data_IF_921211008263
#
_entry.id   IF_921211008263
#
_cell.length_a   1.000
_cell.length_b   1.000
_cell.length_c   1.000
_cell.angle_alpha   90.00
_cell.angle_beta   90.00
_cell.angle_gamma   90.00
#
_symmetry.space_group_name_H-M   'P 1'
#
loop_
_entity.id
_entity.type
_entity.pdbx_description
1 polymer ?
#
# COMPACT_ATOMS: atom_id res chain seq x y z
N UNK A 1 -13.53 4.59 -8.00
CA UNK A 1 -12.14 4.44 -7.90
C UNK A 1 -11.57 5.89 -7.89
N UNK A 2 -11.09 6.60 -6.57
CA UNK A 2 -10.05 7.66 -6.04
C UNK A 2 -9.68 7.74 -6.87
N UNK A 3 -8.88 8.78 -7.89
CA UNK A 3 -7.43 9.18 -8.17
C UNK A 3 -6.46 8.29 -7.87
N UNK A 4 -5.18 7.68 -7.86
CA UNK A 4 -4.15 6.86 -7.60
C UNK A 4 -3.04 7.80 -7.61
N UNK A 5 -3.00 8.81 -6.68
CA UNK A 5 -1.72 9.76 -7.16
C UNK A 5 -0.49 8.76 -7.03
N UNK A 6 0.34 8.64 -7.89
CA UNK A 6 1.49 8.16 -8.12
C UNK A 6 2.11 9.31 -7.87
N UNK A 7 3.20 8.80 -6.26
CA UNK A 7 4.21 9.57 -6.09
C UNK A 7 5.76 9.42 -6.42
N UNK A 8 6.52 9.89 -6.75
CA UNK A 8 8.14 9.61 -7.29
C UNK A 8 8.51 9.88 -5.23
N UNK A 9 9.60 8.94 -5.46
CA UNK A 9 10.22 9.56 -4.09
C UNK A 9 11.75 8.40 -4.30
N UNK A 10 13.01 9.63 -4.87
CA UNK A 10 14.28 8.92 -4.64
C UNK A 10 14.14 8.14 -6.24
N UNK A 11 13.41 8.33 -7.09
CA UNK A 11 13.48 7.63 -8.23
C UNK A 11 12.61 6.30 -8.44
N UNK A 12 12.05 6.25 -7.25
CA UNK A 12 11.03 5.07 -7.10
C UNK A 12 9.85 5.91 -7.23
N UNK A 13 8.42 5.00 -7.88
CA UNK A 13 7.15 5.07 -8.19
C UNK A 13 6.58 3.93 -6.75
N UNK A 14 5.68 5.35 -5.73
CA UNK A 14 4.73 4.55 -5.07
C UNK A 14 3.51 4.90 -5.07
N UNK A 15 2.61 3.61 -5.85
CA UNK A 15 1.45 3.71 -5.89
C UNK A 15 0.63 3.30 -4.86
N UNK A 16 0.20 4.21 -4.09
CA UNK A 16 -1.13 3.52 -3.00
C UNK A 16 -2.20 2.55 -3.48
N UNK A 17 -2.89 1.58 -2.87
CA UNK A 17 -3.81 1.13 -3.49
C UNK A 17 -4.38 1.14 -2.30
N UNK A 18 -5.64 1.91 -2.22
CA UNK A 18 -6.79 1.61 -1.61
C UNK A 18 -8.02 0.58 -1.10
N UNK A 19 -8.09 -0.70 -0.69
CA UNK A 19 -9.04 -1.26 -0.86
C UNK A 19 -10.18 -1.41 0.03
N UNK A 20 -11.75 -1.00 -0.22
CA UNK A 20 -12.27 -0.87 0.86
C UNK A 20 -12.88 -2.42 1.35
N UNK A 21 -12.81 -2.71 2.88
CA UNK A 21 -13.49 -3.80 3.02
C UNK A 21 -14.56 -3.71 4.31
N UNK A 22 -16.06 -4.26 4.20
CA UNK A 22 -16.95 -3.30 5.32
C UNK A 22 -16.79 -2.15 5.16
N UNK A 23 -16.65 -1.94 6.81
CA UNK A 23 -16.54 -0.56 7.37
C UNK A 23 -15.08 -0.28 7.10
N UNK A 24 -13.77 -0.48 6.86
CA UNK A 24 -12.53 -0.17 6.96
C UNK A 24 -12.15 0.00 5.22
N UNK A 25 -10.83 0.60 4.83
CA UNK A 25 -9.94 0.68 4.25
C UNK A 25 -8.77 0.13 4.52
N UNK A 26 -8.37 -0.96 3.78
CA UNK A 26 -7.34 -1.45 3.54
C UNK A 26 -6.14 -0.89 2.59
N UNK A 27 -4.63 -0.64 3.44
CA UNK A 27 -3.74 -0.05 2.75
C UNK A 27 -2.77 -0.99 2.09
N UNK A 28 -2.48 -1.04 0.64
CA UNK A 28 -1.50 -1.51 0.12
C UNK A 28 -0.72 -0.70 -0.85
N UNK A 29 0.36 -1.09 -1.45
CA UNK A 29 1.44 -0.27 -1.42
C UNK A 29 2.10 -1.15 -2.74
N UNK A 30 2.08 -0.04 -4.63
CA UNK A 30 3.02 -0.64 -5.46
C UNK A 30 4.44 0.31 -5.12
N UNK A 31 5.38 -0.43 -5.32
CA UNK A 31 6.55 0.25 -5.46
C UNK A 31 7.47 -0.39 -6.92
N UNK A 32 7.38 0.87 -7.59
CA UNK A 32 8.41 0.74 -8.81
C UNK A 32 9.64 1.27 -8.71
N UNK A 33 10.75 0.59 -8.95
CA UNK A 33 12.01 0.69 -8.73
C UNK A 33 12.12 1.67 -10.13
N UNK A 34 13.73 2.19 -10.09
CA UNK A 34 13.76 2.92 -11.34
C UNK A 34 14.37 2.09 -12.19
N UNK A 35 14.57 0.53 -11.96
CA UNK A 35 15.13 0.03 -13.61
C UNK A 35 13.84 -0.98 -14.11
N UNK A 36 12.67 -0.21 -13.60
CA UNK A 36 11.12 -0.52 -14.31
C UNK A 36 10.73 -2.10 -13.20
N UNK A 37 11.35 -2.28 -12.26
CA UNK A 37 10.69 -3.72 -11.74
C UNK A 37 9.56 -2.98 -10.99
N UNK A 38 8.37 -3.54 -10.52
CA UNK A 38 7.48 -3.48 -9.83
C UNK A 38 7.17 -4.82 -8.54
N UNK A 39 6.55 -4.40 -7.64
CA UNK A 39 6.08 -5.37 -6.75
C UNK A 39 4.94 -4.37 -5.75
N UNK A 40 4.15 -5.36 -5.57
CA UNK A 40 2.84 -5.24 -4.23
C UNK A 40 3.56 -5.77 -3.30
N UNK A 41 2.80 -4.78 -2.28
CA UNK A 41 3.04 -4.98 -1.00
C UNK A 41 2.81 -6.75 -0.37
N UNK A 42 1.52 -6.36 -0.55
CA UNK A 42 0.23 -6.89 0.00
C UNK A 42 -0.41 -5.89 0.55
N UNK A 43 -1.51 -6.19 1.98
CA UNK A 43 -2.26 -5.87 2.74
C UNK A 43 -1.16 -5.30 3.95
N UNK A 44 -0.83 -4.19 4.44
CA UNK A 44 0.04 -2.96 5.43
C UNK A 44 -0.51 -3.01 6.72
N UNK A 45 -2.32 -3.09 6.54
CA UNK A 45 -3.07 -2.31 7.73
C UNK A 45 -4.68 -2.27 7.14
N UNK A 46 -5.44 -1.90 7.70
CA UNK A 46 -6.58 -1.38 7.89
C UNK A 46 -6.77 -0.13 8.41
N UNK A 47 -7.88 0.63 8.25
CA UNK A 47 -7.84 2.37 8.77
C UNK A 47 -9.48 1.99 8.71
N UNK A 48 -9.94 3.07 9.71
CA UNK A 48 -11.02 3.69 9.26
C UNK A 48 -11.76 4.74 8.12
N UNK A 49 -10.40 4.94 7.59
CA UNK A 49 -10.50 6.53 6.77
C UNK A 49 -9.62 6.08 5.74
N UNK A 50 -9.74 6.90 4.12
CA UNK A 50 -9.03 6.61 3.33
C UNK A 50 -7.86 6.80 3.29
N UNK A 51 -7.91 8.13 3.28
CA UNK A 51 -7.28 9.21 3.88
C UNK A 51 -5.91 8.57 4.63
N UNK A 52 -6.18 8.16 5.89
CA UNK A 52 -5.32 7.20 6.78
C UNK A 52 -4.52 6.12 6.17
N UNK A 53 -5.08 5.11 5.48
CA UNK A 53 -5.03 4.27 4.65
C UNK A 53 -3.65 4.75 3.70
N UNK A 54 -4.02 5.93 2.85
CA UNK A 54 -2.77 6.00 2.07
C UNK A 54 -1.98 6.64 2.91
N UNK A 55 -1.88 7.40 3.41
CA UNK A 55 -0.75 8.27 4.23
C UNK A 55 -0.07 7.00 4.93
N UNK A 56 -0.74 5.72 5.38
CA UNK A 56 -0.08 5.22 5.88
C UNK A 56 1.19 4.24 5.12
N UNK A 57 0.52 3.58 3.48
CA UNK A 57 0.95 3.42 2.67
C UNK A 57 1.95 4.25 2.07
N UNK A 58 2.37 5.69 1.59
CA UNK A 58 3.22 6.10 0.98
C UNK A 58 4.17 6.37 2.40
N UNK A 59 4.01 6.21 3.57
CA UNK A 59 4.82 6.28 5.06
C UNK A 59 5.60 5.40 4.79
N UNK A 60 4.94 3.99 4.72
CA UNK A 60 5.49 2.82 4.87
C UNK A 60 6.51 3.01 3.38
N UNK A 61 6.36 2.66 2.37
CA UNK A 61 7.04 2.88 1.03
C UNK A 61 8.34 3.91 1.42
N UNK A 62 8.30 4.82 1.47
CA UNK A 62 9.37 6.05 2.01
C UNK A 62 10.28 5.28 3.19
N UNK A 63 9.72 4.67 4.36
CA UNK A 63 10.30 3.97 5.11
C UNK A 63 10.96 2.80 4.85
N UNK A 64 10.64 1.91 3.95
CA UNK A 64 10.94 1.12 2.82
C UNK A 64 12.56 1.18 1.91
N UNK A 65 12.48 2.22 1.21
CA UNK A 65 13.20 2.58 0.32
C UNK A 65 14.26 3.22 1.03
N UNK A 66 14.51 4.04 2.37
CA UNK A 66 14.84 4.80 3.35
C UNK A 66 16.21 3.49 3.83
N UNK A 67 15.21 2.56 3.52
CA UNK A 67 15.69 1.46 5.23
C UNK A 67 15.43 1.43 6.72
N UNK A 68 14.74 2.55 6.56
CA UNK A 68 14.34 3.06 8.09
C UNK A 68 13.19 2.09 8.76
N UNK A 69 12.69 1.60 9.90
CA UNK A 69 12.16 0.50 10.62
C UNK A 69 10.51 1.35 9.83
N UNK A 70 10.11 0.26 9.36
CA UNK A 70 8.78 0.38 8.64
C UNK A 70 7.67 0.55 9.83
N UNK A 71 6.60 1.91 9.53
CA UNK A 71 5.62 2.16 10.54
C UNK A 71 4.91 0.78 10.82
N UNK A 72 4.39 0.65 12.07
CA UNK A 72 3.31 -0.82 12.19
C UNK A 72 1.89 0.17 12.13
N UNK A 73 0.63 -0.40 11.74
CA UNK A 73 -0.25 -0.19 11.56
C UNK A 73 -0.16 -0.30 13.32
N UNK A 74 -1.17 0.99 13.80
CA UNK A 74 -2.00 1.06 15.27
C UNK A 74 -3.07 -0.20 15.58
N UNK A 75 -3.46 -0.65 14.37
CA UNK A 75 -4.41 -2.19 14.33
C UNK A 75 -3.80 -3.19 13.68
N UNK A 76 -3.85 -4.15 15.06
CA UNK A 76 -3.34 -5.74 14.26
C UNK A 76 -4.78 -5.82 13.30
N UNK A 77 -4.27 -6.51 11.83
CA UNK A 77 -5.22 -7.37 10.95
C UNK A 77 -5.92 -8.35 11.50
N UNK A 78 -7.22 -8.86 11.97
CA UNK A 78 -7.70 -9.90 12.17
C UNK A 78 -7.18 -10.94 10.93
N UNK A 79 -6.24 -12.38 11.10
CA UNK A 79 -5.96 -12.99 10.35
C UNK A 79 -6.76 -13.72 9.36
N UNK A 80 -8.27 -13.52 9.53
CA UNK A 80 -9.37 -13.51 8.92
C UNK A 80 -10.05 -12.89 7.77
N UNK A 81 -9.66 -11.45 7.69
CA UNK A 81 -9.90 -10.54 6.47
C UNK A 81 -8.44 -11.04 5.17
N UNK A 82 -9.00 -11.66 4.45
CA UNK A 82 -7.96 -11.92 3.17
C UNK A 82 -8.48 -11.13 2.35
N UNK A 83 -8.16 -10.28 1.96
CA UNK A 83 -8.28 -9.29 0.90
C UNK A 83 -7.92 -10.28 -0.53
N UNK A 84 -8.88 -10.72 -1.07
CA UNK A 84 -8.34 -11.24 -2.44
C UNK A 84 -8.89 -10.54 -3.28
N UNK A 85 -6.85 -10.19 -3.72
CA UNK A 85 -6.84 -9.47 -4.63
C UNK A 85 -6.12 -10.25 -6.13
N UNK A 86 -6.89 -10.15 -7.12
CA UNK A 86 -6.85 -10.99 -8.47
C UNK A 86 -5.82 -9.82 -8.86
N UNK A 87 -4.32 -10.23 -8.83
CA UNK A 87 -3.78 -9.68 -10.00
C UNK A 87 -3.09 -10.03 -11.18
N UNK A 88 -4.26 -9.38 -12.19
CA UNK A 88 -3.45 -9.94 -13.71
C UNK A 88 -2.68 -9.92 -13.74
N UNK A 89 -2.19 -10.99 -13.93
CA UNK A 89 -0.93 -11.13 -14.88
C UNK A 89 -1.30 -10.87 -16.07
N UNK A 90 -1.31 -9.99 -16.95
CA UNK A 90 -0.89 -9.01 -18.19
C UNK A 90 -0.18 -10.24 -19.25
N UNK A 91 -0.19 -10.81 -19.79
CA UNK A 91 0.23 -11.91 -21.01
C UNK A 91 1.05 -11.11 -22.02
#
# INVERSE_FOLDING_TARGET
MAPLTELTYKGYALIPVIAQDDNMFAAMLIIGAPDGVRRATGVLGDFPCPLEAQRFALSYGMAEIDRRTSPQPEWIPNPAHHIHFEMATSR
#
